data_IF_355951568254
#
_entry.id   IF_355951568254
#
_cell.length_a   1.000
_cell.length_b   1.000
_cell.length_c   1.000
_cell.angle_alpha   90.00
_cell.angle_beta   90.00
_cell.angle_gamma   90.00
#
_symmetry.space_group_name_H-M   'P 1'
#
loop_
_entity.id
_entity.type
_entity.pdbx_description
1 polymer ?
#
# COMPACT_ATOMS: atom_id res chain seq x y z
N UNK A 1 7.71 1.99 -7.50
CA UNK A 1 7.71 1.62 -6.19
C UNK A 1 8.41 0.04 -5.82
N UNK A 2 8.80 -0.20 -7.22
CA UNK A 2 9.47 -1.78 -7.58
C UNK A 2 10.93 -1.33 -7.06
N UNK A 3 11.78 -0.51 -7.56
CA UNK A 3 13.37 -0.28 -7.37
C UNK A 3 13.42 0.87 -5.75
N UNK A 4 11.98 0.87 -5.09
CA UNK A 4 12.49 1.45 -3.22
C UNK A 4 12.09 -0.17 -2.61
N UNK A 5 11.59 -1.40 -2.91
CA UNK A 5 11.32 -2.08 -2.39
C UNK A 5 12.07 -3.18 -2.52
N UNK A 6 12.87 -3.73 -3.88
CA UNK A 6 13.32 -4.43 -3.79
C UNK A 6 15.12 -4.09 -3.22
N UNK A 7 15.64 -5.40 -1.95
CA UNK A 7 16.53 -4.76 -1.13
C UNK A 7 17.83 -5.22 -2.29
N UNK A 8 17.72 -5.75 -3.19
CA UNK A 8 19.44 -5.46 -4.18
C UNK A 8 19.29 -4.36 -4.76
N UNK A 9 18.49 -3.52 -4.79
CA UNK A 9 18.54 -2.08 -5.57
C UNK A 9 18.95 -1.13 -4.30
N UNK A 10 20.03 -0.67 -5.95
CA UNK A 10 21.00 1.17 -4.82
C UNK A 10 19.55 1.65 -4.31
N UNK A 11 18.64 1.69 -5.02
CA UNK A 11 17.38 2.69 -4.03
C UNK A 11 16.33 2.06 -3.36
N UNK A 12 16.71 0.56 -2.95
CA UNK A 12 15.95 0.50 -1.52
C UNK A 12 15.91 0.98 -0.78
N UNK A 13 14.93 1.28 0.14
CA UNK A 13 14.45 2.37 0.98
C UNK A 13 14.04 1.38 2.10
N UNK A 14 15.04 1.78 3.36
CA UNK A 14 14.78 0.93 4.79
C UNK A 14 13.43 1.10 5.31
N UNK A 15 12.62 1.87 4.87
CA UNK A 15 11.32 1.90 5.27
C UNK A 15 10.72 0.26 5.18
N UNK A 16 10.97 -0.07 3.47
CA UNK A 16 10.09 -1.54 3.27
C UNK A 16 11.10 -2.47 4.03
N UNK A 17 12.07 -2.40 4.44
CA UNK A 17 12.99 -3.77 5.01
C UNK A 17 12.64 -3.64 6.50
N UNK A 18 11.70 -2.94 7.01
CA UNK A 18 11.57 -2.89 8.38
C UNK A 18 10.74 -3.95 9.14
N UNK A 19 10.49 -5.02 8.08
CA UNK A 19 9.69 -6.24 8.60
C UNK A 19 8.10 -5.68 9.21
N UNK A 20 7.71 -4.43 9.03
CA UNK A 20 6.59 -4.27 9.21
C UNK A 20 4.95 -4.70 8.00
N UNK A 21 4.02 -4.97 8.41
CA UNK A 21 3.47 -5.36 7.75
C UNK A 21 2.94 -3.60 6.80
N UNK A 22 2.60 -4.13 5.27
CA UNK A 22 2.34 -2.99 4.22
C UNK A 22 0.78 -3.42 4.25
N UNK A 23 0.08 -2.11 4.17
CA UNK A 23 -1.26 -2.24 3.75
C UNK A 23 -1.27 -1.39 2.61
N UNK A 24 -1.44 -1.72 1.43
CA UNK A 24 -1.69 -0.68 0.63
C UNK A 24 -3.70 -0.63 0.35
N UNK A 25 -3.55 1.00 -0.26
CA UNK A 25 -5.22 1.03 -0.33
C UNK A 25 -5.26 2.14 -1.93
N UNK A 26 -5.91 1.84 -2.30
CA UNK A 26 -6.31 3.34 -3.30
C UNK A 26 -7.92 3.72 -3.43
N UNK A 27 -8.68 4.06 -4.20
CA UNK A 27 -10.03 4.76 -3.52
C UNK A 27 -11.11 3.11 -3.61
N UNK A 28 -11.11 2.39 -4.45
CA UNK A 28 -11.94 1.30 -4.64
C UNK A 28 -11.35 -0.10 -4.25
N UNK A 29 -9.93 -0.18 -4.26
CA UNK A 29 -9.15 -1.71 -4.04
C UNK A 29 -8.81 -2.24 -5.29
N UNK A 30 -9.08 -2.13 -6.27
CA UNK A 30 -8.34 -2.64 -7.86
C UNK A 30 -6.76 -2.18 -7.93
N UNK A 31 -6.67 -1.27 -8.21
CA UNK A 31 -5.51 -0.74 -8.51
C UNK A 31 -4.36 -1.32 -7.21
N UNK A 32 -4.75 -1.02 -6.26
CA UNK A 32 -4.24 -1.56 -4.97
C UNK A 32 -3.73 -2.83 -4.99
N UNK A 33 -4.81 -3.73 -5.10
CA UNK A 33 -4.76 -5.08 -5.36
C UNK A 33 -3.61 -5.75 -6.14
N UNK A 34 -3.57 -5.14 -7.49
CA UNK A 34 -2.28 -4.88 -8.28
C UNK A 34 -1.19 -4.41 -7.91
N UNK A 35 -1.09 -3.88 -7.44
CA UNK A 35 0.37 -3.09 -6.86
C UNK A 35 0.93 -4.01 -5.47
N UNK A 36 -0.34 -4.13 -4.42
CA UNK A 36 0.29 -5.67 -3.59
C UNK A 36 0.73 -7.10 -4.01
N UNK A 37 0.18 -7.24 -5.01
CA UNK A 37 0.46 -8.65 -6.00
C UNK A 37 1.79 -8.19 -6.41
N UNK A 38 2.09 -7.24 -6.96
CA UNK A 38 3.43 -6.77 -7.39
C UNK A 38 4.87 -6.79 -6.30
N UNK A 39 4.13 -5.93 -5.67
CA UNK A 39 4.83 -6.02 -4.39
C UNK A 39 5.25 -6.90 -3.12
N UNK A 40 4.52 -7.58 -3.58
CA UNK A 40 4.71 -9.26 -3.14
C UNK A 40 5.71 -10.39 -3.89
N UNK A 41 5.37 -10.46 -5.08
CA UNK A 41 6.23 -10.69 -6.46
C UNK A 41 7.88 -10.53 -5.85
N UNK A 42 7.76 -8.95 -5.55
CA UNK A 42 9.37 -8.64 -5.23
C UNK A 42 9.89 -8.94 -3.84
N UNK A 43 8.94 -9.66 -3.03
CA UNK A 43 9.73 -9.70 -2.04
C UNK A 43 8.76 -8.99 -1.01
N UNK A 44 8.34 -7.83 -0.71
CA UNK A 44 7.68 -7.17 -0.31
C UNK A 44 6.99 -8.22 1.16
N UNK A 45 7.54 -8.31 2.20
CA UNK A 45 6.53 -8.79 2.93
C UNK A 45 6.69 -8.63 4.48
N UNK A 46 5.93 -8.57 5.42
CA UNK A 46 4.29 -8.73 5.12
C UNK A 46 3.65 -7.45 4.48
N UNK A 47 3.17 -8.03 3.13
CA UNK A 47 2.22 -6.97 2.19
C UNK A 47 0.60 -7.38 2.27
N UNK A 48 -0.09 -6.36 2.45
CA UNK A 48 -1.80 -6.97 1.78
C UNK A 48 -2.14 -5.92 1.23
N UNK A 49 -3.53 -5.44 0.60
CA UNK A 49 -4.53 -4.60 -0.04
C UNK A 49 -5.59 -4.50 1.00
N UNK A 50 -6.38 -3.30 0.83
CA UNK A 50 -7.49 -3.14 1.90
C UNK A 50 -8.52 -3.08 0.66
N UNK A 51 -9.54 -4.22 0.67
CA UNK A 51 -10.63 -4.62 0.17
C UNK A 51 -11.80 -3.42 0.07
N UNK A 52 -12.11 -3.33 -1.45
CA UNK A 52 -12.98 -1.99 -1.18
C UNK A 52 -12.37 -0.65 -1.24
N UNK A 53 -11.38 -0.16 -1.09
CA UNK A 53 -10.62 0.86 -1.03
C UNK A 53 -10.76 1.76 0.36
N UNK A 54 -10.40 2.74 -0.13
CA UNK A 54 -10.87 4.31 0.63
C UNK A 54 -12.20 4.29 0.83
N UNK A 55 -12.94 3.91 -0.48
CA UNK A 55 -14.43 3.80 -0.36
C UNK A 55 -15.36 3.03 0.43
N UNK A 56 -14.70 1.71 0.97
CA UNK A 56 -15.16 0.88 1.93
C UNK A 56 -15.39 1.40 3.07
N UNK A 57 -14.06 2.13 3.63
CA UNK A 57 -13.56 2.70 4.68
C UNK A 57 -14.27 3.42 5.16
N UNK A 58 -14.76 4.85 4.48
CA UNK A 58 -15.95 5.70 4.51
C UNK A 58 -16.97 4.81 5.07
N UNK A 59 -17.36 4.08 4.09
CA UNK A 59 -18.65 3.32 4.17
C UNK A 59 -18.70 2.77 5.84
N UNK A 60 -17.83 2.31 6.12
CA UNK A 60 -17.54 1.30 7.69
C UNK A 60 -17.70 2.37 8.23
N UNK A 61 -17.46 4.16 8.34
CA UNK A 61 -17.84 4.62 9.01
C UNK A 61 -16.56 4.71 10.24
N UNK A 62 -15.58 4.55 9.14
CA UNK A 62 -14.13 4.93 10.04
C UNK A 62 -13.38 5.94 9.99
N UNK A 63 -12.10 6.86 10.56
CA UNK A 63 -12.03 7.86 10.96
C UNK A 63 -11.38 8.36 9.74
N UNK A 64 -11.61 9.86 8.85
CA UNK A 64 -10.89 10.20 8.18
C UNK A 64 -11.19 11.65 8.17
N UNK A 65 -10.04 12.26 7.36
CA UNK A 65 -9.50 13.92 7.59
C UNK A 65 -10.16 14.06 6.02
N UNK A 66 -10.61 15.18 6.21
CA UNK A 66 -11.62 16.21 4.97
C UNK A 66 -9.88 17.07 5.01
N UNK A 67 -9.13 16.95 3.46
CA UNK A 67 -8.30 17.74 3.02
C UNK A 67 -9.31 19.28 2.25
N UNK A 68 -8.62 20.28 2.38
CA UNK A 68 -9.12 21.75 1.54
C UNK A 68 -8.78 21.51 0.59
N UNK A 69 -9.63 22.00 -0.20
CA UNK A 69 -9.17 22.08 -1.99
C UNK A 69 -7.75 23.19 -1.70
N UNK A 70 -7.08 23.51 -2.30
CA UNK A 70 -5.82 24.45 -2.38
C UNK A 70 -6.50 25.34 -4.10
#
# INVERSE_FOLDING_TARGET
LEFWIDPQSPYAKERFQSGKKFIIFCAGGLRSALAGRAAHEMGLRPVAHMRGGFGAWKQAGFPVETVEKK
#
